data_IF_282446993600
#
_entry.id   IF_282446993600
#
_cell.length_a   1.000
_cell.length_b   1.000
_cell.length_c   1.000
_cell.angle_alpha   90.00
_cell.angle_beta   90.00
_cell.angle_gamma   90.00
#
_symmetry.space_group_name_H-M   'P 1'
#
loop_
_entity.id
_entity.type
_entity.pdbx_description
1 polymer ?
#
# COMPACT_ATOMS: atom_id res chain seq x y z
N UNK A 1 -4.16 -5.84 -5.29
CA UNK A 1 -2.92 -5.80 -4.56
C UNK A 1 -3.09 -5.09 -3.24
N UNK A 2 -2.92 -5.54 -2.22
CA UNK A 2 -3.06 -4.43 -0.48
C UNK A 2 -1.51 -4.35 0.00
N UNK A 3 -1.07 -3.56 0.36
CA UNK A 3 -0.23 -3.13 1.11
C UNK A 3 0.23 -3.63 2.09
N UNK A 4 0.64 -4.21 3.14
CA UNK A 4 1.02 -4.81 5.05
C UNK A 4 0.65 -3.39 5.46
N UNK A 5 1.45 -2.23 5.05
CA UNK A 5 0.55 -1.15 5.81
C UNK A 5 -0.66 -0.64 5.83
N UNK A 6 -1.03 -0.91 5.08
CA UNK A 6 -2.95 -0.72 5.19
C UNK A 6 -3.62 -1.57 6.38
N UNK A 7 -3.03 -1.75 7.23
CA UNK A 7 -3.76 -2.39 8.28
C UNK A 7 -3.64 -1.61 9.87
N UNK A 8 -2.71 -0.45 9.58
CA UNK A 8 -2.73 0.10 10.31
C UNK A 8 -3.62 1.35 10.07
N UNK A 9 -4.51 0.85 9.05
CA UNK A 9 -5.74 2.02 9.32
C UNK A 9 -6.96 1.86 9.69
N UNK A 10 -7.18 0.22 10.05
CA UNK A 10 -8.31 -0.60 10.81
C UNK A 10 -7.95 -0.17 12.22
N UNK A 11 -9.28 0.53 12.61
CA UNK A 11 -9.65 -0.02 14.24
C UNK A 11 -8.74 -1.42 14.90
N UNK A 12 -8.01 -1.15 15.97
CA UNK A 12 -7.27 -2.45 16.52
C UNK A 12 -8.42 -3.52 16.86
N UNK A 13 -9.48 -2.99 17.54
CA UNK A 13 -10.40 -3.98 17.83
C UNK A 13 -11.45 -4.07 16.79
N UNK A 14 -11.16 -4.17 15.61
CA UNK A 14 -12.03 -4.38 14.51
C UNK A 14 -11.11 -5.85 14.09
N UNK A 15 -9.89 -5.71 14.47
CA UNK A 15 -8.94 -6.56 13.44
C UNK A 15 -8.58 -7.86 14.75
N UNK A 16 -8.84 -7.29 15.96
CA UNK A 16 -9.03 -8.02 17.18
C UNK A 16 -10.22 -9.24 17.14
N UNK A 17 -11.27 -8.81 16.80
CA UNK A 17 -12.53 -9.15 16.52
C UNK A 17 -12.25 -10.85 15.18
N UNK A 18 -11.22 -11.07 14.48
CA UNK A 18 -11.01 -11.71 13.44
C UNK A 18 -9.54 -12.65 13.94
N UNK A 19 -8.66 -11.73 14.23
CA UNK A 19 -7.16 -12.81 14.44
C UNK A 19 -7.00 -12.23 16.20
N UNK A 20 -6.12 -13.05 16.92
CA UNK A 20 -5.11 -12.65 17.86
C UNK A 20 -4.60 -11.89 17.70
N UNK A 21 -4.03 -10.53 17.81
CA UNK A 21 -2.77 -9.85 17.59
C UNK A 21 -1.90 -9.27 18.99
N UNK A 22 -0.56 -9.91 18.85
CA UNK A 22 0.00 -10.06 19.33
C UNK A 22 1.23 -8.31 19.52
N UNK A 23 1.48 -7.79 20.55
CA UNK A 23 1.93 -6.36 20.80
C UNK A 23 3.52 -6.93 20.74
N UNK A 24 4.06 -6.14 19.89
CA UNK A 24 5.79 -5.59 19.75
C UNK A 24 6.30 -5.09 21.20
N UNK A 25 7.39 -5.37 21.06
CA UNK A 25 8.04 -4.42 22.66
C UNK A 25 8.15 -3.44 22.94
N UNK A 26 7.52 -2.90 21.36
CA UNK A 26 7.20 -1.29 21.79
C UNK A 26 5.82 -1.00 22.01
N UNK A 27 5.02 -1.94 22.55
CA UNK A 27 3.48 -1.55 22.69
C UNK A 27 2.79 -1.59 21.00
N UNK A 28 3.38 -1.77 20.04
CA UNK A 28 2.46 -1.67 18.68
C UNK A 28 2.28 -3.07 18.13
N UNK A 29 1.24 -2.95 17.37
CA UNK A 29 0.66 -3.97 16.68
C UNK A 29 1.75 -4.57 15.83
N UNK A 30 2.18 -6.16 15.54
CA UNK A 30 2.97 -6.46 15.29
C UNK A 30 1.89 -7.05 13.38
N UNK A 31 2.26 -6.15 12.35
CA UNK A 31 1.47 -5.95 11.22
C UNK A 31 1.84 -7.16 10.64
N UNK A 32 3.22 -7.70 10.66
CA UNK A 32 3.18 -8.91 10.10
C UNK A 32 2.66 -10.09 10.00
N UNK A 33 2.23 -10.14 11.45
CA UNK A 33 1.49 -11.41 12.18
C UNK A 33 0.22 -11.59 11.87
N UNK A 34 -0.82 -10.05 11.45
CA UNK A 34 -1.99 -9.65 10.61
C UNK A 34 -2.40 -10.50 9.47
N UNK A 35 -2.77 -11.57 9.15
CA UNK A 35 -3.28 -12.45 8.14
C UNK A 35 -4.20 -11.60 7.47
N UNK A 36 -4.12 -10.17 6.98
CA UNK A 36 -4.66 -9.52 6.02
C UNK A 36 -5.29 -9.61 5.30
N UNK A 37 -4.67 -10.71 4.41
CA UNK A 37 -5.23 -11.33 3.10
C UNK A 37 -6.54 -12.18 3.78
N UNK A 38 -6.37 -13.08 4.86
CA UNK A 38 -7.45 -13.96 4.92
C UNK A 38 -8.60 -12.99 5.81
N UNK A 39 -8.46 -12.10 6.56
CA UNK A 39 -9.58 -10.98 6.99
C UNK A 39 -10.36 -10.25 5.95
N UNK A 40 -9.83 -9.81 4.78
CA UNK A 40 -10.10 -9.28 3.64
C UNK A 40 -10.89 -10.72 2.65
N UNK A 41 -10.44 -11.69 2.59
CA UNK A 41 -10.95 -12.47 1.95
C UNK A 41 -12.49 -13.06 2.47
N UNK A 42 -12.47 -13.08 3.82
CA UNK A 42 -13.56 -13.63 4.59
C UNK A 42 -14.92 -12.08 4.28
N UNK A 43 -14.27 -11.17 4.83
CA UNK A 43 -15.06 -10.12 4.96
C UNK A 43 -15.96 -9.70 3.40
N UNK A 44 -14.80 -10.09 1.46
CA UNK A 44 -15.30 -9.97 0.91
C UNK A 44 -16.44 -11.36 0.16
N UNK A 45 -15.77 -12.43 0.74
CA UNK A 45 -17.03 -13.70 0.65
C UNK A 45 -18.19 -13.31 1.33
N UNK A 46 -18.07 -13.50 2.48
CA UNK A 46 -19.35 -12.48 3.10
C UNK A 46 -20.43 -11.42 2.47
N UNK A 47 -19.66 -10.82 2.08
CA UNK A 47 -20.19 -9.59 0.89
C UNK A 47 -20.93 -10.17 -0.50
N UNK A 48 -20.00 -11.25 -0.96
CA UNK A 48 -20.65 -11.49 -2.48
C UNK A 48 -21.42 -13.15 -1.88
N UNK A 49 -21.50 -13.80 -1.21
CA UNK A 49 -22.49 -14.92 -0.51
C UNK A 49 -23.80 -13.79 0.04
N UNK A 50 -23.94 -12.77 0.56
CA UNK A 50 -25.44 -12.16 0.54
C UNK A 50 -25.68 -11.59 -0.64
N UNK A 51 -25.17 -11.58 -1.60
CA UNK A 51 -25.41 -11.09 -2.58
C UNK A 51 -25.68 -12.64 -3.71
N UNK A 52 -26.18 -13.78 -3.23
CA UNK A 52 -26.08 -14.97 -3.92
C UNK A 52 -24.98 -15.14 -4.83
N UNK A 53 -23.78 -14.47 -5.25
CA UNK A 53 -22.61 -14.46 -5.48
C UNK A 53 -21.54 -15.94 -4.88
N UNK A 54 -21.34 -16.74 -5.10
CA UNK A 54 -21.11 -17.86 -5.25
C UNK A 54 -19.51 -18.05 -5.87
N UNK A 55 -17.79 -17.28 -5.03
CA UNK A 55 -16.95 -17.37 -5.84
C UNK A 55 -15.56 -17.89 -4.71
N UNK A 56 -14.41 -18.83 -5.46
CA UNK A 56 -13.61 -18.90 -4.78
C UNK A 56 -12.51 -18.29 -5.04
N UNK A 57 -12.40 -17.38 -3.44
CA UNK A 57 -11.29 -16.29 -3.12
C UNK A 57 -9.96 -17.06 -2.82
N UNK A 58 -8.80 -16.94 -3.11
CA UNK A 58 -7.47 -17.51 -2.60
C UNK A 58 -6.73 -16.27 -2.94
N UNK A 59 -6.21 -16.00 -1.40
CA UNK A 59 -4.93 -15.18 -0.54
C UNK A 59 -3.73 -15.67 -0.87
N UNK A 60 -2.81 -14.77 -1.23
CA UNK A 60 -1.65 -14.87 -1.55
C UNK A 60 -0.74 -13.97 -0.96
N UNK A 61 0.43 -14.19 0.05
CA UNK A 61 1.00 -13.48 1.26
C UNK A 61 2.72 -13.45 -0.01
N UNK A 62 2.94 -12.65 -0.10
CA UNK A 62 4.28 -12.72 -0.95
C UNK A 62 5.21 -11.44 -0.67
N UNK A 63 5.86 -11.56 0.74
CA UNK A 63 7.11 -11.08 1.01
C UNK A 63 8.34 -11.00 1.17
N UNK A 64 8.55 -12.31 2.06
CA UNK A 64 9.60 -12.82 2.11
C UNK A 64 10.44 -13.47 0.84
N UNK A 65 9.65 -13.93 -0.09
CA UNK A 65 10.23 -14.30 -1.61
C UNK A 65 10.84 -13.35 -2.28
N UNK A 66 10.19 -12.20 -2.17
CA UNK A 66 10.41 -10.80 -2.75
C UNK A 66 11.74 -10.07 -2.67
N UNK A 67 11.79 -10.08 -1.18
CA UNK A 67 13.29 -10.13 0.18
C UNK A 67 14.30 -10.12 0.19
N UNK A 68 14.09 -11.89 -0.11
CA UNK A 68 15.53 -12.98 -0.15
C UNK A 68 15.68 -13.15 -1.45
N UNK A 69 15.22 -12.99 -2.55
CA UNK A 69 15.63 -12.67 -4.06
C UNK A 69 16.82 -11.84 -4.68
N UNK A 70 17.53 -12.43 -5.26
CA UNK A 70 18.61 -11.95 -5.54
C UNK A 70 18.88 -10.67 -6.24
N UNK A 71 19.24 -9.79 -6.03
CA UNK A 71 19.58 -8.41 -7.17
C UNK A 71 19.35 -8.59 -8.55
N UNK A 72 18.68 -7.43 -8.91
CA UNK A 72 18.37 -7.16 -10.87
C UNK A 72 19.51 -6.32 -10.78
N UNK A 73 20.18 -6.47 -12.29
CA UNK A 73 21.31 -5.83 -12.28
C UNK A 73 20.98 -4.07 -11.96
N UNK A 74 19.63 -3.85 -12.45
CA UNK A 74 19.84 -2.21 -11.32
C UNK A 74 19.61 -1.76 -10.29
N UNK A 75 19.22 -2.88 -9.32
CA UNK A 75 19.62 -2.93 -8.01
C UNK A 75 21.09 -3.12 -7.64
N UNK A 76 21.65 -3.94 -8.14
CA UNK A 76 23.19 -4.13 -8.02
C UNK A 76 23.99 -3.00 -8.59
N UNK A 77 23.42 -1.87 -9.92
CA UNK A 77 23.98 -0.64 -10.16
C UNK A 77 23.82 0.42 -9.48
N UNK A 78 22.57 0.18 -8.77
CA UNK A 78 22.41 1.42 -7.78
C UNK A 78 22.51 1.37 -6.70
N UNK A 79 23.20 0.30 -5.99
CA UNK A 79 23.22 0.25 -4.23
C UNK A 79 25.06 0.16 -4.55
N UNK A 80 25.59 0.13 -5.63
CA UNK A 80 26.88 0.41 -6.27
C UNK A 80 27.03 1.86 -5.67
N UNK A 81 26.71 2.41 -6.60
CA UNK A 81 26.33 3.60 -6.93
C UNK A 81 26.10 4.39 -5.33
N UNK A 82 24.86 4.00 -4.70
CA UNK A 82 24.72 4.71 -3.20
C UNK A 82 26.15 4.08 -2.25
N UNK A 83 26.99 3.19 -2.53
CA UNK A 83 28.05 2.86 -2.04
C UNK A 83 29.31 3.46 -1.80
N UNK A 84 29.28 3.65 -2.90
CA UNK A 84 30.84 4.87 -3.29
C UNK A 84 30.06 6.13 -3.03
N UNK A 85 28.78 6.67 -3.61
CA UNK A 85 28.34 7.90 -2.86
C UNK A 85 28.77 8.49 -1.26
N UNK A 86 28.44 7.01 -0.67
CA UNK A 86 29.05 7.13 1.13
C UNK A 86 30.70 7.30 1.48
N UNK A 87 30.87 6.75 0.56
CA UNK A 87 32.88 6.49 0.74
C UNK A 87 33.08 7.78 0.30
N UNK A 88 32.85 8.60 -0.44
CA UNK A 88 33.32 9.58 -1.29
C UNK A 88 32.54 10.75 -0.02
N UNK A 89 31.49 10.56 0.23
CA UNK A 89 30.97 11.64 0.98
C UNK A 89 31.89 11.55 2.47
N UNK A 90 32.05 10.65 2.80
CA UNK A 90 32.52 10.39 4.43
C UNK A 90 34.33 10.71 4.20
N UNK A 91 35.20 10.42 2.76
CA UNK A 91 36.19 11.17 2.93
C UNK A 91 35.80 12.63 2.69
N UNK A 92 35.30 13.09 2.36
CA UNK A 92 35.45 14.35 2.11
C UNK A 92 35.07 15.03 3.70
N UNK A 93 34.89 14.55 4.48
CA UNK A 93 34.52 15.08 5.45
C UNK A 93 33.18 14.82 5.99
N UNK A 94 32.25 14.70 5.28
CA UNK A 94 30.66 14.53 5.26
C UNK A 94 30.23 13.76 6.72
N UNK A 95 29.18 14.39 7.07
CA UNK A 95 28.83 13.44 8.61
C UNK A 95 27.26 13.56 8.75
N UNK A 96 26.37 12.51 9.03
CA UNK A 96 25.02 13.17 9.65
C UNK A 96 24.17 13.32 8.66
N UNK A 97 24.21 12.30 7.79
CA UNK A 97 23.80 12.65 6.57
C UNK A 97 23.35 10.97 5.32
N UNK A 98 21.83 11.13 4.66
CA UNK A 98 21.94 9.81 3.69
C UNK A 98 22.73 9.97 2.50
N UNK A 99 22.77 9.27 2.04
CA UNK A 99 23.29 8.99 0.57
C UNK A 99 22.14 8.76 -0.34
N UNK A 100 21.25 9.59 -1.06
CA UNK A 100 20.12 9.61 -1.97
C UNK A 100 20.71 9.44 -3.68
N UNK A 101 20.05 8.55 -4.44
CA UNK A 101 20.70 8.78 -6.05
C UNK A 101 19.47 9.15 -6.49
N UNK A 102 19.20 10.48 -6.92
CA UNK A 102 17.72 10.66 -7.66
C UNK A 102 17.92 11.32 -9.03
N UNK A 103 17.45 11.18 -10.33
CA UNK A 103 17.54 11.81 -11.18
C UNK A 103 19.18 11.71 -11.76
N UNK A 104 19.62 10.50 -11.86
CA UNK A 104 21.33 10.30 -12.26
C UNK A 104 22.07 10.90 -11.68
N UNK A 105 22.00 11.38 -10.29
CA UNK A 105 22.65 11.93 -9.31
C UNK A 105 23.36 11.58 -7.88
N UNK A 106 24.13 11.74 -7.42
CA UNK A 106 24.41 11.21 -5.75
C UNK A 106 24.06 12.40 -5.19
N UNK A 107 23.29 12.49 -3.79
CA UNK A 107 23.56 13.89 -3.50
C UNK A 107 23.26 13.18 -1.61
N UNK A 108 23.55 13.73 -0.73
CA UNK A 108 23.60 13.73 0.60
C UNK A 108 22.54 14.71 1.16
N UNK A 109 21.80 14.17 2.23
CA UNK A 109 20.69 14.32 2.65
C UNK A 109 20.85 14.75 4.36
N UNK A 110 21.33 15.41 4.58
CA UNK A 110 21.18 15.36 6.05
C UNK A 110 19.92 14.82 7.44
N UNK A 111 20.79 13.91 7.91
CA UNK A 111 19.36 13.66 8.93
C UNK A 111 18.47 14.36 9.31
N UNK A 112 18.64 15.51 10.26
CA UNK A 112 17.77 16.58 10.75
C UNK A 112 16.63 16.98 9.72
N UNK A 113 17.02 16.60 8.39
CA UNK A 113 16.18 17.12 6.96
C UNK A 113 14.86 16.11 6.96
N UNK A 114 14.95 14.99 7.61
CA UNK A 114 14.64 13.93 7.12
C UNK A 114 14.05 13.30 8.96
N UNK A 115 13.74 14.09 10.26
CA UNK A 115 12.70 14.01 10.79
C UNK A 115 11.99 15.14 11.29
N UNK A 116 11.34 14.96 12.05
CA UNK A 116 10.43 16.08 12.09
C UNK A 116 10.46 16.63 13.39
N UNK A 117 11.09 17.77 13.79
CA UNK A 117 11.99 18.44 14.75
C UNK A 117 11.12 18.37 15.88
N UNK A 118 9.95 18.31 15.94
CA UNK A 118 9.34 18.20 17.04
C UNK A 118 8.72 17.15 17.95
N UNK A 119 8.55 16.18 17.13
CA UNK A 119 7.99 14.73 17.29
C UNK A 119 9.48 13.73 17.55
N UNK A 120 10.60 13.89 16.92
CA UNK A 120 11.72 12.75 16.21
C UNK A 120 11.53 11.69 15.73
N UNK A 121 10.18 12.11 14.64
CA UNK A 121 9.68 10.99 14.26
C UNK A 121 10.29 11.11 12.64
N UNK A 122 10.65 9.63 12.22
CA UNK A 122 11.07 9.79 10.37
C UNK A 122 9.68 10.65 9.54
N UNK A 123 10.32 11.80 8.86
CA UNK A 123 9.08 12.17 7.59
C UNK A 123 8.81 10.77 6.97
N UNK A 124 7.58 10.20 6.56
CA UNK A 124 6.51 9.59 6.18
C UNK A 124 6.65 10.24 4.94
N UNK A 125 6.98 9.44 3.68
CA UNK A 125 6.83 10.06 2.10
C UNK A 125 5.53 9.10 2.11
N UNK A 126 4.81 10.10 1.40
CA UNK A 126 3.61 8.91 1.03
C UNK A 126 3.78 9.11 -0.29
N UNK A 127 2.72 8.07 -1.78
CA UNK A 127 2.68 8.30 -2.84
C UNK A 127 1.94 9.46 -3.17
N UNK A 128 2.50 10.18 -3.84
CA UNK A 128 1.98 11.54 -4.62
C UNK A 128 1.38 11.01 -5.78
N UNK A 129 -0.15 11.40 -5.36
CA UNK A 129 -1.45 10.87 -5.99
C UNK A 129 -1.75 11.85 -6.96
N UNK A 130 -0.95 13.16 -7.65
CA UNK A 130 -0.80 13.67 -8.34
C UNK A 130 0.26 13.81 -9.30
N UNK A 131 1.59 12.79 -9.19
CA UNK A 131 2.22 12.29 -9.80
C UNK A 131 1.99 11.31 -11.15
N UNK A 132 2.03 11.85 -12.28
CA UNK A 132 2.00 11.02 -13.43
C UNK A 132 1.86 9.62 -13.60
N UNK A 133 2.92 9.04 -13.32
CA UNK A 133 3.09 7.29 -12.89
C UNK A 133 1.58 6.75 -11.81
N UNK A 134 1.17 7.98 -11.12
CA UNK A 134 0.21 7.47 -10.51
C UNK A 134 -1.20 7.62 -11.01
N UNK A 135 -1.13 8.80 -11.88
CA UNK A 135 -2.35 9.15 -12.30
C UNK A 135 -2.71 8.03 -13.85
N UNK A 136 -1.40 7.63 -14.52
CA UNK A 136 -1.13 6.38 -15.30
C UNK A 136 -2.09 5.45 -15.23
N UNK A 137 -1.18 4.86 -13.87
CA UNK A 137 -1.67 3.81 -13.02
C UNK A 137 -3.14 3.59 -13.08
N UNK A 138 -3.90 4.92 -12.31
CA UNK A 138 -5.12 5.28 -11.98
C UNK A 138 -5.94 4.90 -12.87
N UNK A 139 -5.61 5.33 -14.25
CA UNK A 139 -6.33 5.15 -15.33
C UNK A 139 -6.99 3.63 -15.86
N UNK A 140 -5.43 2.51 -15.66
CA UNK A 140 -5.78 1.61 -15.53
C UNK A 140 -6.03 0.40 -14.68
N UNK A 141 -6.25 0.94 -13.74
CA UNK A 141 -7.52 0.37 -12.87
C UNK A 141 -8.50 -0.31 -13.07
N UNK A 142 -8.98 -1.44 -12.73
CA UNK A 142 -10.28 -1.68 -12.82
C UNK A 142 -11.02 -1.12 -11.58
N UNK A 143 -12.11 -0.22 -11.50
CA UNK A 143 -12.96 0.32 -10.57
C UNK A 143 -13.62 1.06 -10.95
N UNK A 144 -14.36 1.59 -9.90
CA UNK A 144 -15.87 1.96 -10.08
C UNK A 144 -15.46 3.77 -10.43
N UNK A 145 -16.14 4.05 -11.52
CA UNK A 145 -15.95 5.84 -11.56
C UNK A 145 -17.16 6.41 -12.11
N UNK A 146 -17.34 7.62 -12.20
CA UNK A 146 -18.25 8.57 -12.49
C UNK A 146 -19.55 8.18 -13.58
N UNK A 147 -18.49 7.60 -14.40
CA UNK A 147 -19.25 7.65 -15.49
C UNK A 147 -20.36 5.43 -15.56
N UNK A 148 -19.61 4.65 -14.48
CA UNK A 148 -20.47 3.33 -14.26
C UNK A 148 -22.02 3.91 -13.55
N UNK A 149 -22.04 5.28 -13.37
CA UNK A 149 -23.42 5.14 -12.24
C UNK A 149 -24.18 6.33 -13.39
N UNK A 150 -23.64 6.42 -14.37
CA UNK A 150 -24.90 6.32 -15.65
C UNK A 150 -26.28 5.73 -15.60
N UNK A 151 -26.97 6.42 -15.96
CA UNK A 151 -28.76 5.54 -16.37
C UNK A 151 -28.54 4.00 -17.06
N UNK A 152 -27.39 4.46 -18.14
CA UNK A 152 -27.06 3.43 -19.15
C UNK A 152 -26.25 2.37 -18.67
N UNK A 153 -24.91 2.56 -17.59
CA UNK A 153 -24.22 1.56 -17.21
C UNK A 153 -24.45 0.74 -15.93
N UNK A 154 -25.13 1.96 -15.04
CA UNK A 154 -25.22 1.12 -13.80
C UNK A 154 -26.26 0.04 -13.53
N UNK A 155 -27.23 0.08 -14.71
CA UNK A 155 -28.16 -1.03 -14.71
C UNK A 155 -27.20 -2.31 -15.01
N UNK A 156 -26.55 -2.38 -15.67
CA UNK A 156 -25.47 -3.59 -16.09
C UNK A 156 -24.53 -4.38 -14.75
N UNK A 157 -23.81 -3.00 -14.24
CA UNK A 157 -23.13 -3.19 -13.06
C UNK A 157 -24.16 -3.90 -12.00
N UNK A 158 -25.17 -2.60 -11.55
CA UNK A 158 -25.99 -3.65 -10.61
C UNK A 158 -26.44 -5.11 -10.47
N UNK A 159 -26.99 -5.48 -11.93
CA UNK A 159 -27.23 -6.54 -12.39
C UNK A 159 -26.31 -7.49 -12.37
N UNK A 160 -24.94 -7.04 -12.71
CA UNK A 160 -23.92 -8.20 -12.29
C UNK A 160 -23.53 -8.49 -10.79
N UNK A 161 -24.05 -7.64 -10.15
CA UNK A 161 -23.58 -7.61 -8.69
C UNK A 161 -24.85 -7.98 -8.17
N UNK A 162 -25.65 -8.68 -8.42
CA UNK A 162 -26.97 -9.31 -7.59
C UNK A 162 -27.62 -8.37 -6.72
N UNK A 163 -27.71 -7.09 -7.45
CA UNK A 163 -28.03 -5.89 -7.01
C UNK A 163 -29.17 -4.94 -7.03
N UNK A 164 -30.35 -4.37 -6.83
CA UNK A 164 -31.43 -3.19 -7.22
C UNK A 164 -30.28 -2.17 -7.63
N UNK A 165 -30.38 -1.39 -8.77
CA UNK A 165 -29.80 -0.03 -8.51
C UNK A 165 -29.87 0.97 -7.84
N UNK A 166 -30.56 1.20 -7.10
CA UNK A 166 -30.59 2.06 -5.76
C UNK A 166 -29.80 1.12 -4.38
N UNK A 167 -29.99 0.11 -4.87
CA UNK A 167 -29.02 -0.56 -3.24
C UNK A 167 -27.39 -0.09 -3.99
N UNK A 168 -27.18 -0.37 -4.80
CA UNK A 168 -26.02 -0.52 -5.70
C UNK A 168 -25.67 1.06 -5.60
N UNK A 169 -25.98 1.78 -6.04
CA UNK A 169 -25.84 3.21 -5.37
C UNK A 169 -25.26 3.70 -3.67
N UNK A 170 -26.10 3.22 -3.25
CA UNK A 170 -26.31 3.23 -1.65
C UNK A 170 -24.90 2.51 -1.14
N UNK A 171 -24.77 1.51 -1.76
CA UNK A 171 -23.67 1.16 -1.20
C UNK A 171 -21.91 1.49 -1.83
N UNK A 172 -22.26 2.43 -3.12
CA UNK A 172 -20.95 2.06 -3.56
C UNK A 172 -20.31 3.59 -4.27
N UNK A 173 -21.30 4.45 -4.03
CA UNK A 173 -21.72 6.10 -4.79
C UNK A 173 -20.16 6.80 -3.46
N UNK A 174 -20.54 6.11 -2.88
CA UNK A 174 -19.27 6.99 -2.03
C UNK A 174 -17.66 6.67 -2.42
N UNK A 175 -17.21 5.78 -2.90
CA UNK A 175 -16.01 5.41 -3.69
C UNK A 175 -15.32 6.17 -4.74
N UNK A 176 -16.69 6.92 -5.30
CA UNK A 176 -16.34 7.43 -6.59
C UNK A 176 -15.98 9.17 -7.06
#
# INVERSE_FOLDING_TARGET
MLAEGIANKFAPEELLRHECVEKDETGRVRLSEIQLGRVMKMLVNKSLESRGIKVTIVDKNIGYELRAANPIPFDAEYTRNLGYGAVKFLLMGGTGSMIVFYEGKLKSVPFCEMFEPETGKPKMRYVDITSEPYLVGREYMMRLEKEDFKPENIKKIAAAANMRVMEFKQRFLYIV
#
